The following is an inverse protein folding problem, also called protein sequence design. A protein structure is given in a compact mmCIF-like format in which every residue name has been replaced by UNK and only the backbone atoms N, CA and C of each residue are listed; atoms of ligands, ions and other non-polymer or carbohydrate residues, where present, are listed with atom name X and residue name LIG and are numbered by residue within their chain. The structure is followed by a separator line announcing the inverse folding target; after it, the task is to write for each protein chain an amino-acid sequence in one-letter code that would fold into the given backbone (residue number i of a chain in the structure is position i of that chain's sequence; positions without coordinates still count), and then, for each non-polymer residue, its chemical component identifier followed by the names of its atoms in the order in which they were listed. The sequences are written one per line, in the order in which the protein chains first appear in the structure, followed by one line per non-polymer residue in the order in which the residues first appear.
data_IF_330742731540
#
_entry.id   IF_330742731540
#
_cell.length_a   1.000
_cell.length_b   1.000
_cell.length_c   1.000
_cell.angle_alpha   90.00
_cell.angle_beta   90.00
_cell.angle_gamma   90.00
#
_symmetry.space_group_name_H-M   'P 1'
#
loop_
_entity.id
_entity.type
_entity.pdbx_description
1 polymer ?
#
# COMPACT_ATOMS: atom_id res chain seq x y z
N UNK A 1 -10.80 9.08 58.85
CA UNK A 1 -10.51 10.43 58.52
C UNK A 1 -11.06 10.59 57.21
N UNK A 2 -12.18 11.05 56.38
CA UNK A 2 -12.13 12.58 55.77
C UNK A 2 -11.74 12.85 54.75
N UNK A 3 -12.49 12.18 53.68
CA UNK A 3 -13.02 12.92 51.95
C UNK A 3 -12.88 14.55 52.37
N UNK A 4 -12.71 15.20 51.28
CA UNK A 4 -12.76 16.14 50.82
C UNK A 4 -12.32 16.22 48.97
N UNK A 5 -13.62 16.54 48.41
CA UNK A 5 -13.79 16.76 46.62
C UNK A 5 -13.22 18.64 46.87
N UNK A 6 -13.39 18.68 45.65
CA UNK A 6 -13.07 20.09 45.06
C UNK A 6 -12.83 20.35 43.85
N UNK A 7 -13.66 20.85 42.86
CA UNK A 7 -13.62 21.66 41.71
C UNK A 7 -13.46 22.45 41.41
N UNK A 8 -12.72 23.14 40.97
CA UNK A 8 -12.40 24.38 40.23
C UNK A 8 -12.49 24.69 39.05
N UNK A 9 -13.40 26.19 38.53
CA UNK A 9 -14.07 26.95 37.61
C UNK A 9 -13.40 27.31 37.13
N UNK A 10 -13.13 27.73 36.30
CA UNK A 10 -12.39 28.64 35.20
C UNK A 10 -13.11 29.83 34.73
N UNK A 11 -13.52 30.78 34.91
CA UNK A 11 -14.12 32.41 34.69
C UNK A 11 -13.54 32.71 33.23
N UNK A 12 -14.64 32.95 31.97
CA UNK A 12 -14.34 33.43 30.64
C UNK A 12 -13.77 35.33 31.18
N UNK A 13 -13.20 35.87 30.38
CA UNK A 13 -12.62 37.30 30.17
C UNK A 13 -13.47 37.33 29.16
N UNK A 14 -14.53 38.43 29.00
CA UNK A 14 -14.92 39.14 27.86
C UNK A 14 -14.10 40.41 27.24
N UNK A 15 -13.27 40.22 26.32
CA UNK A 15 -12.78 41.76 25.68
C UNK A 15 -14.10 42.18 24.66
N UNK A 16 -14.23 43.70 25.21
CA UNK A 16 -15.14 44.74 24.12
C UNK A 16 -14.04 45.26 23.39
N UNK A 17 -14.01 45.59 21.93
CA UNK A 17 -13.39 46.51 21.15
C UNK A 17 -14.23 48.05 21.23
N UNK A 18 -13.37 48.35 21.13
CA UNK A 18 -12.96 50.02 21.46
C UNK A 18 -12.83 50.18 20.28
N UNK A 19 -13.66 51.29 19.63
CA UNK A 19 -12.96 51.75 17.92
C UNK A 19 -12.13 52.63 18.02
N UNK A 20 -11.32 52.78 16.37
CA UNK A 20 -10.85 53.72 16.20
C UNK A 20 -11.13 54.27 14.71
N UNK A 21 -11.23 55.80 14.85
CA UNK A 21 -11.91 56.73 14.58
C UNK A 21 -11.70 57.56 12.95
N UNK A 22 -12.77 57.51 11.96
CA UNK A 22 -12.21 58.29 10.85
C UNK A 22 -11.83 59.58 10.68
N UNK A 23 -10.83 59.34 10.03
CA UNK A 23 -10.38 61.40 9.21
C UNK A 23 -9.61 60.82 7.55
N UNK A 24 -9.87 62.00 6.97
CA UNK A 24 -9.55 61.96 5.67
C UNK A 24 -8.31 61.76 4.81
N UNK A 25 -7.95 61.10 3.80
CA UNK A 25 -7.57 61.43 2.55
C UNK A 25 -6.20 62.56 2.21
N UNK A 26 -5.04 61.86 1.63
CA UNK A 26 -4.70 62.50 0.31
C UNK A 26 -3.31 61.76 -0.43
N UNK A 27 -3.18 61.13 -1.65
CA UNK A 27 -2.55 61.30 -2.35
C UNK A 27 -1.38 59.74 -2.37
N UNK A 28 -1.02 59.69 -3.62
CA UNK A 28 -0.11 58.84 -4.50
C UNK A 28 0.04 57.58 -4.19
N UNK A 29 0.33 57.27 -5.66
CA UNK A 29 0.04 55.48 -6.01
C UNK A 29 1.65 54.90 -6.08
N UNK A 30 2.02 53.46 -5.17
CA UNK A 30 2.56 52.54 -5.76
C UNK A 30 3.03 51.70 -5.05
N UNK A 31 1.99 50.68 -5.06
CA UNK A 31 3.01 49.24 -4.49
C UNK A 31 1.72 48.07 -4.50
N UNK A 32 2.07 47.03 -5.61
CA UNK A 32 2.00 46.22 -4.88
C UNK A 32 0.13 45.04 -4.25
N UNK A 33 -0.60 44.87 -5.55
CA UNK A 33 -1.39 44.25 -5.30
C UNK A 33 -0.76 42.86 -5.73
N UNK A 34 -0.57 42.42 -4.00
CA UNK A 34 -0.43 40.39 -3.77
C UNK A 34 -1.20 39.72 -4.51
N UNK A 35 -2.16 39.41 -5.60
CA UNK A 35 -3.04 38.75 -6.11
C UNK A 35 -3.51 37.35 -5.22
N UNK A 36 -3.95 37.97 -4.45
CA UNK A 36 -5.36 36.67 -3.88
C UNK A 36 -6.42 36.22 -5.28
N UNK A 37 -5.87 34.93 -5.44
CA UNK A 37 -6.33 33.56 -6.33
C UNK A 37 -7.88 33.74 -5.50
N UNK A 38 -8.54 34.09 -6.36
CA UNK A 38 -10.19 34.25 -6.02
C UNK A 38 -10.44 32.33 -5.57
N UNK A 39 -11.07 32.19 -4.69
CA UNK A 39 -11.39 30.66 -4.25
C UNK A 39 -12.77 30.14 -4.71
N UNK A 40 -13.00 30.32 -6.10
CA UNK A 40 -13.91 30.67 -6.86
C UNK A 40 -13.31 29.43 -7.96
N UNK A 41 -12.54 28.51 -8.74
CA UNK A 41 -12.36 28.31 -9.56
C UNK A 41 -12.75 26.85 -9.52
N UNK A 42 -14.05 26.32 -9.92
CA UNK A 42 -14.39 24.61 -9.91
C UNK A 42 -13.09 23.95 -10.40
N UNK A 43 -13.15 23.06 -9.28
CA UNK A 43 -12.38 21.46 -9.90
C UNK A 43 -12.85 21.15 -10.35
N UNK A 44 -12.42 21.01 -11.72
CA UNK A 44 -12.49 20.89 -12.83
C UNK A 44 -11.58 19.32 -13.76
N UNK A 45 -10.50 19.47 -13.34
CA UNK A 45 -9.18 18.24 -13.60
C UNK A 45 -8.54 17.70 -12.57
N UNK A 46 -8.14 16.57 -12.01
CA UNK A 46 -8.33 15.77 -10.71
C UNK A 46 -6.41 15.77 -11.09
N UNK A 47 -5.73 16.51 -10.04
CA UNK A 47 -4.64 16.74 -10.10
C UNK A 47 -4.24 17.87 -10.11
N UNK A 48 -5.02 19.26 -10.23
CA UNK A 48 -4.66 20.40 -10.48
C UNK A 48 -4.46 21.20 -8.56
N UNK A 49 -3.91 21.97 -8.91
CA UNK A 49 -3.46 22.67 -7.61
C UNK A 49 -3.71 24.48 -7.85
N UNK A 50 -3.94 25.05 -6.53
CA UNK A 50 -4.09 26.04 -6.09
C UNK A 50 -3.80 26.76 -5.00
N UNK A 51 -3.31 28.18 -4.76
CA UNK A 51 -3.20 28.69 -3.36
C UNK A 51 -4.73 28.79 -2.32
N UNK A 52 -4.65 28.68 -1.09
CA UNK A 52 -5.58 28.12 -0.28
C UNK A 52 -5.45 29.20 0.85
N UNK A 53 -5.96 29.81 1.79
CA UNK A 53 -5.61 30.31 3.08
C UNK A 53 -4.49 30.64 3.66
N UNK A 54 -3.55 31.60 2.70
CA UNK A 54 -2.73 32.06 3.13
C UNK A 54 -1.16 31.94 2.01
N UNK A 55 -0.14 32.87 2.34
CA UNK A 55 1.05 32.58 0.97
C UNK A 55 1.37 31.13 1.66
N UNK A 56 1.85 30.46 0.61
CA UNK A 56 2.49 29.33 0.94
C UNK A 56 1.39 27.75 1.18
N UNK A 57 0.14 28.31 0.87
CA UNK A 57 -1.05 27.16 1.09
C UNK A 57 -1.03 26.62 0.06
N UNK A 58 -1.49 25.38 -0.12
CA UNK A 58 -1.70 24.59 -1.62
C UNK A 58 -3.15 23.48 -1.36
N UNK A 59 -4.24 23.55 -2.00
CA UNK A 59 -4.82 22.86 -2.23
C UNK A 59 -4.89 21.49 -3.23
N UNK A 60 -5.39 20.89 -3.28
CA UNK A 60 -5.42 19.94 -5.01
C UNK A 60 -7.16 19.28 -5.25
N UNK A 61 -7.14 19.25 -6.31
CA UNK A 61 -8.65 18.61 -7.08
C UNK A 61 -8.09 17.24 -6.82
N UNK A 62 -9.40 16.57 -6.35
CA UNK A 62 -9.48 14.84 -6.47
C UNK A 62 -10.99 14.71 -6.72
N UNK A 63 -11.19 13.21 -6.97
CA UNK A 63 -12.36 12.77 -7.07
C UNK A 63 -12.61 12.58 -5.29
N UNK A 64 -13.51 13.30 -4.51
CA UNK A 64 -14.24 12.76 -3.43
C UNK A 64 -15.68 12.81 -3.38
N UNK A 65 -15.44 11.16 -2.91
CA UNK A 65 -17.12 10.46 -2.90
C UNK A 65 -17.82 10.72 -4.58
N UNK A 66 -17.24 10.50 -5.31
CA UNK A 66 -17.16 10.20 -6.89
C UNK A 66 -17.84 11.64 -7.51
N UNK A 67 -17.30 12.74 -7.11
CA UNK A 67 -17.25 14.32 -7.77
C UNK A 67 -16.29 14.90 -7.04
N UNK A 68 -15.35 15.40 -8.91
CA UNK A 68 -14.38 16.29 -8.75
C UNK A 68 -14.44 17.74 -7.79
N UNK A 69 -13.64 17.19 -6.52
CA UNK A 69 -14.10 18.74 -5.40
C UNK A 69 -12.06 19.58 -4.98
N UNK A 70 -12.39 20.09 -4.80
CA UNK A 70 -11.12 20.86 -4.16
C UNK A 70 -10.96 20.12 -2.78
N UNK A 71 -10.27 19.38 -2.22
CA UNK A 71 -9.23 18.84 -1.05
C UNK A 71 -9.15 20.07 0.32
N UNK A 72 -8.66 19.42 1.02
CA UNK A 72 -8.21 20.51 2.62
C UNK A 72 -7.08 21.26 1.90
N UNK A 73 -7.26 22.57 2.54
CA UNK A 73 -6.12 23.47 2.37
C UNK A 73 -4.92 22.98 3.22
N UNK A 74 -3.41 22.85 2.23
CA UNK A 74 -2.52 22.19 3.06
C UNK A 74 -1.57 23.45 3.66
N UNK A 75 -0.66 23.50 4.59
CA UNK A 75 0.53 24.31 4.75
C UNK A 75 1.38 23.75 4.42
N UNK A 76 1.31 22.63 4.30
CA UNK A 76 2.37 21.06 4.38
C UNK A 76 2.45 20.45 3.56
N UNK A 77 2.90 19.67 3.22
CA UNK A 77 2.70 18.35 1.76
C UNK A 77 3.98 17.87 2.27
N UNK A 78 3.87 16.05 2.50
CA UNK A 78 4.39 14.92 2.20
C UNK A 78 5.57 14.51 1.32
N UNK A 79 4.91 15.01 0.26
CA UNK A 79 5.50 15.03 -1.33
C UNK A 79 4.62 15.73 -2.48
N UNK A 80 5.01 15.86 -3.29
CA UNK A 80 4.26 16.30 -4.96
C UNK A 80 3.65 15.59 -5.29
N UNK A 81 2.19 15.28 -5.82
CA UNK A 81 1.57 14.76 -6.56
C UNK A 81 2.75 14.43 -7.90
N UNK A 82 2.48 13.08 -7.89
CA UNK A 82 3.18 12.32 -9.31
C UNK A 82 4.74 12.37 -9.31
N UNK A 83 5.40 13.00 -8.04
CA UNK A 83 6.65 12.29 -7.59
C UNK A 83 7.03 10.71 -6.96
N UNK A 84 8.22 10.55 -7.52
CA UNK A 84 8.94 9.32 -6.99
C UNK A 84 9.72 8.78 -6.02
N UNK A 85 9.22 8.31 -5.10
CA UNK A 85 10.46 8.30 -3.66
C UNK A 85 11.04 6.87 -3.84
N UNK A 86 11.84 6.34 -3.70
CA UNK A 86 12.92 4.86 -4.23
C UNK A 86 12.32 4.40 -3.15
N UNK A 87 12.30 2.91 -2.97
CA UNK A 87 11.57 1.73 -1.93
C UNK A 87 13.05 1.48 -1.71
N UNK A 88 14.11 2.71 -1.26
CA UNK A 88 15.77 1.74 -0.80
C UNK A 88 16.25 0.39 -1.52
N UNK A 89 15.80 0.68 -2.72
CA UNK A 89 16.73 -0.36 -3.32
C UNK A 89 17.75 0.19 -4.30
N UNK A 90 18.04 1.32 -4.44
CA UNK A 90 18.95 1.92 -5.15
C UNK A 90 18.59 2.37 -6.72
N UNK A 91 19.08 3.19 -7.77
CA UNK A 91 18.67 2.79 -9.40
C UNK A 91 19.55 2.03 -10.01
N UNK A 92 20.31 1.23 -9.59
CA UNK A 92 21.26 0.46 -10.38
C UNK A 92 20.35 -1.09 -10.06
N UNK A 93 19.59 -1.92 -9.50
CA UNK A 93 19.02 -2.33 -9.03
C UNK A 93 17.46 -2.42 -9.76
N UNK A 94 16.93 -1.29 -10.72
CA UNK A 94 15.43 -0.80 -11.38
C UNK A 94 14.67 -0.22 -10.34
N UNK A 95 14.90 0.41 -10.18
CA UNK A 95 13.58 1.99 -9.29
C UNK A 95 12.17 1.39 -9.22
N UNK A 96 12.06 0.19 -8.13
CA UNK A 96 11.01 0.48 -7.44
C UNK A 96 11.18 1.62 -6.48
N UNK A 97 10.04 2.37 -7.19
CA UNK A 97 9.45 3.55 -6.31
C UNK A 97 8.05 3.50 -6.07
N UNK A 98 7.99 4.41 -4.59
CA UNK A 98 6.30 4.59 -4.17
C UNK A 98 6.07 6.04 -5.57
N UNK A 99 5.12 6.24 -5.67
CA UNK A 99 4.15 7.80 -6.11
C UNK A 99 3.56 8.10 -5.47
N UNK A 100 3.88 9.78 -5.06
CA UNK A 100 3.04 10.59 -4.53
C UNK A 100 1.70 10.44 -5.32
N UNK A 101 0.18 10.24 -4.35
CA UNK A 101 -0.74 9.99 -4.79
C UNK A 101 -2.03 10.91 -4.40
N UNK A 102 -3.01 11.91 -4.75
CA UNK A 102 -3.75 11.80 -4.25
C UNK A 102 -4.88 11.36 -3.74
N UNK A 103 -5.23 11.51 -2.28
CA UNK A 103 -6.26 10.54 -1.42
C UNK A 103 -6.99 11.48 -0.95
N UNK A 104 -8.10 11.95 -1.54
CA UNK A 104 -9.29 13.11 -0.72
C UNK A 104 -8.25 14.26 -1.01
N UNK A 105 -7.35 14.33 -2.21
CA UNK A 105 -6.78 15.64 -2.22
C UNK A 105 -5.98 16.47 -1.27
N UNK A 106 -5.48 15.15 -0.62
CA UNK A 106 -4.02 14.88 -0.06
C UNK A 106 -3.13 14.43 -0.40
N UNK A 107 -2.44 14.99 -0.81
CA UNK A 107 -0.78 14.38 -1.33
C UNK A 107 -0.39 13.20 -0.29
N UNK A 108 -0.12 12.37 -0.69
CA UNK A 108 0.30 11.25 0.27
C UNK A 108 1.10 10.12 -0.59
N UNK A 109 2.32 9.61 0.01
CA UNK A 109 3.22 8.32 -0.57
C UNK A 109 2.19 7.03 -0.92
N UNK A 110 2.14 6.95 -2.21
CA UNK A 110 1.68 5.29 -1.96
C UNK A 110 2.20 4.51 -0.88
N UNK A 111 1.25 4.12 0.21
CA UNK A 111 1.98 3.40 1.29
C UNK A 111 2.55 1.69 1.13
N UNK A 112 2.03 1.58 -0.07
CA UNK A 112 2.17 0.06 -0.61
C UNK A 112 2.76 -0.58 -2.05
N UNK A 113 3.45 0.66 -2.64
CA UNK A 113 3.95 0.58 -3.78
C UNK A 113 5.07 -0.95 -3.39
N UNK A 114 5.74 -0.82 -2.22
CA UNK A 114 7.18 -1.63 -2.12
C UNK A 114 7.17 -2.86 -1.40
N UNK A 115 5.95 -3.21 -0.99
CA UNK A 115 5.49 -4.33 -0.15
C UNK A 115 4.66 -5.56 -0.88
N UNK A 116 4.66 -6.27 -1.89
CA UNK A 116 3.38 -7.10 -2.70
C UNK A 116 3.45 -8.41 -2.99
N UNK A 117 3.41 -8.90 -1.73
CA UNK A 117 3.57 -10.50 -1.67
C UNK A 117 2.42 -10.87 -2.14
N UNK A 118 2.48 -12.07 -2.74
CA UNK A 118 1.36 -13.09 -3.34
C UNK A 118 0.98 -13.85 -1.86
N UNK A 119 -0.55 -13.92 -1.84
CA UNK A 119 -1.48 -14.67 -1.29
C UNK A 119 -2.26 -15.93 -1.91
N UNK A 120 -2.30 -17.15 -1.56
CA UNK A 120 -3.16 -17.90 -2.35
C UNK A 120 -4.85 -18.08 -0.74
N UNK A 121 -5.80 -17.77 -1.40
CA UNK A 121 -7.08 -17.44 -0.25
C UNK A 121 -7.80 -18.75 -1.06
N UNK A 122 -7.81 -20.16 -0.29
CA UNK A 122 -8.61 -21.69 -0.48
C UNK A 122 -9.94 -21.17 -0.36
N UNK A 123 -10.33 -19.71 0.46
CA UNK A 123 -11.80 -19.59 0.11
C UNK A 123 -12.20 -18.42 0.41
N UNK A 124 -12.98 -17.79 0.11
CA UNK A 124 -13.34 -16.57 -0.42
C UNK A 124 -13.93 -15.16 0.61
N UNK A 125 -13.38 -14.35 0.77
CA UNK A 125 -13.33 -13.15 1.41
C UNK A 125 -12.20 -12.12 1.36
N UNK A 126 -12.21 -11.21 2.82
CA UNK A 126 -11.25 -10.50 3.16
C UNK A 126 -10.16 -11.88 3.40
N UNK A 127 -8.89 -10.73 2.98
CA UNK A 127 -7.52 -12.12 3.84
C UNK A 127 -7.48 -11.74 5.21
N UNK A 128 -7.39 -12.35 6.43
CA UNK A 128 -6.97 -12.03 7.74
C UNK A 128 -5.80 -11.84 8.04
N UNK A 129 -5.68 -10.27 8.80
CA UNK A 129 -4.25 -10.40 9.06
C UNK A 129 -4.06 -10.01 10.47
N UNK A 130 -2.85 -10.50 11.24
CA UNK A 130 -2.59 -10.54 12.45
C UNK A 130 -1.58 -9.04 12.71
N UNK A 131 -1.92 -8.22 13.41
CA UNK A 131 -1.54 -6.88 13.86
C UNK A 131 0.31 -7.19 13.76
N UNK A 132 1.15 -6.38 13.03
CA UNK A 132 2.68 -5.83 13.77
C UNK A 132 3.31 -6.27 15.41
N UNK A 133 3.85 -7.44 14.73
CA UNK A 133 4.42 -7.92 16.03
C UNK A 133 6.33 -7.51 16.53
N UNK A 134 6.13 -8.49 17.02
CA UNK A 134 7.97 -7.69 17.77
C UNK A 134 8.66 -8.43 16.46
N UNK A 135 8.07 -9.38 15.74
CA UNK A 135 8.97 -10.20 14.64
C UNK A 135 9.06 -9.20 13.39
N UNK A 136 10.04 -9.31 12.50
CA UNK A 136 9.56 -8.89 11.28
C UNK A 136 10.78 -9.42 10.26
N UNK A 137 10.05 -9.41 8.87
CA UNK A 137 10.42 -9.95 7.66
C UNK A 137 10.68 -8.65 6.43
N UNK A 138 11.47 -8.65 5.53
CA UNK A 138 12.08 -7.67 4.46
C UNK A 138 11.31 -8.01 3.54
N UNK A 139 10.69 -7.63 2.80
CA UNK A 139 9.71 -8.39 1.86
C UNK A 139 10.18 -7.23 0.69
N UNK A 140 10.58 -6.35 0.71
CA UNK A 140 10.97 -5.35 -0.52
C UNK A 140 12.75 -5.77 -1.12
N UNK A 141 13.26 -6.44 0.25
CA UNK A 141 14.78 -6.86 0.31
C UNK A 141 15.66 -5.65 0.55
N UNK A 142 14.49 -4.15 0.59
CA UNK A 142 15.19 -3.26 0.79
C UNK A 142 15.58 -2.36 2.72
N UNK A 143 15.17 -3.02 3.23
CA UNK A 143 15.63 -2.95 5.12
C UNK A 143 14.81 -1.76 5.36
N UNK A 144 13.70 -1.44 4.31
CA UNK A 144 12.94 -0.26 4.66
C UNK A 144 11.45 -1.56 4.72
N UNK A 145 10.87 -0.86 5.67
CA UNK A 145 9.39 -1.17 5.91
C UNK A 145 9.56 -2.99 6.27
N UNK A 146 10.20 -3.06 7.02
CA UNK A 146 10.65 -4.39 7.12
C UNK A 146 8.98 -4.97 8.74
N UNK A 147 8.54 -3.96 9.41
CA UNK A 147 7.65 -4.24 10.13
C UNK A 147 6.36 -3.76 10.04
N UNK A 148 5.72 -4.88 9.26
CA UNK A 148 4.36 -5.21 8.65
C UNK A 148 3.44 -5.83 9.43
N UNK A 149 1.68 -5.75 8.74
CA UNK A 149 0.73 -6.64 9.14
C UNK A 149 1.03 -7.75 8.56
N UNK A 150 0.94 -9.00 8.94
CA UNK A 150 0.84 -10.31 8.47
C UNK A 150 -0.45 -11.27 8.15
N UNK A 151 -0.27 -12.04 7.04
CA UNK A 151 -1.39 -12.73 7.17
C UNK A 151 -1.44 -14.15 8.40
N UNK A 152 -2.36 -14.01 8.71
CA UNK A 152 -2.63 -15.68 9.47
C UNK A 152 -2.95 -16.97 8.57
N UNK A 153 -2.33 -18.14 9.57
CA UNK A 153 -2.57 -19.00 8.82
C UNK A 153 -3.35 -19.24 8.05
N UNK A 154 -4.70 -18.79 8.00
CA UNK A 154 -5.65 -19.17 7.09
C UNK A 154 -5.34 -18.88 5.38
N UNK A 155 -4.28 -18.26 5.18
CA UNK A 155 -4.10 -17.19 3.56
C UNK A 155 -2.02 -17.69 3.60
N UNK A 156 -2.02 -18.28 3.27
CA UNK A 156 -0.24 -18.96 2.87
C UNK A 156 -0.01 -18.10 1.85
N UNK A 157 0.89 -17.30 1.88
CA UNK A 157 2.31 -16.64 1.10
C UNK A 157 2.36 -18.06 -0.20
N UNK A 158 2.63 -17.67 -1.32
CA UNK A 158 3.17 -18.20 -2.53
C UNK A 158 4.73 -17.82 -2.55
N UNK A 159 5.63 -18.78 -2.31
CA UNK A 159 7.00 -18.34 -2.26
C UNK A 159 7.76 -19.66 -3.22
N UNK A 160 8.64 -19.19 -3.19
CA UNK A 160 10.07 -20.64 -3.49
C UNK A 160 11.27 -20.12 -3.50
N UNK A 161 12.06 -21.42 -2.80
CA UNK A 161 13.08 -21.54 -2.06
C UNK A 161 14.30 -21.64 -3.29
N UNK A 162 14.86 -20.25 -3.80
CA UNK A 162 15.51 -20.06 -4.35
C UNK A 162 16.79 -20.47 -4.46
N UNK A 163 17.47 -20.47 -3.00
CA UNK A 163 18.89 -21.19 -2.74
C UNK A 163 18.79 -22.58 -2.15
N UNK A 164 17.80 -23.07 -2.08
CA UNK A 164 17.60 -24.28 -1.39
C UNK A 164 18.23 -24.52 0.13
N UNK A 165 17.62 -23.75 0.85
CA UNK A 165 17.89 -23.70 1.94
C UNK A 165 17.27 -24.01 3.13
N UNK A 166 16.06 -24.36 2.69
CA UNK A 166 15.00 -24.92 3.41
C UNK A 166 13.63 -24.15 3.95
N UNK A 167 13.82 -22.65 3.56
CA UNK A 167 12.86 -21.71 4.45
C UNK A 167 13.35 -20.75 2.96
N UNK A 168 11.96 -19.59 3.60
CA UNK A 168 11.94 -18.74 3.05
C UNK A 168 12.23 -17.89 3.61
N UNK A 169 13.57 -17.16 3.35
CA UNK A 169 14.16 -16.04 4.43
C UNK A 169 14.67 -14.58 4.28
N UNK A 170 14.05 -13.67 2.87
CA UNK A 170 14.04 -12.79 2.26
C UNK A 170 12.82 -12.48 1.38
N UNK A 171 12.68 -11.38 0.87
CA UNK A 171 11.34 -11.21 0.12
C UNK A 171 11.69 -11.49 -0.99
N UNK A 172 13.04 -11.80 -1.99
CA UNK A 172 13.32 -12.43 -2.83
C UNK A 172 12.89 -13.62 -3.08
N UNK A 173 12.83 -14.47 -2.17
CA UNK A 173 11.63 -15.75 -2.45
C UNK A 173 10.15 -15.58 -2.28
N UNK A 174 9.57 -14.41 -2.02
CA UNK A 174 8.26 -14.49 -2.23
C UNK A 174 8.32 -14.13 -3.58
N UNK A 175 6.77 -13.87 -4.33
CA UNK A 175 6.32 -13.57 -5.68
C UNK A 175 5.91 -12.08 -5.14
N UNK A 176 6.60 -11.17 -5.61
CA UNK A 176 6.64 -9.59 -5.37
C UNK A 176 7.15 -8.47 -5.36
N UNK A 177 6.92 -7.41 -5.36
CA UNK A 177 8.47 -6.58 -5.60
C UNK A 177 9.83 -6.83 -5.09
N UNK A 178 9.96 -7.77 -3.86
CA UNK A 178 11.35 -8.16 -3.81
C UNK A 178 12.25 -8.86 -4.64
N UNK A 179 10.97 -9.84 -5.75
CA UNK A 179 11.42 -10.76 -6.67
C UNK A 179 12.58 -9.96 -7.70
N UNK A 180 13.30 -10.72 -8.26
CA UNK A 180 14.32 -10.06 -8.97
C UNK A 180 13.78 -10.84 -10.56
N UNK A 181 13.44 -10.46 -11.65
CA UNK A 181 12.98 -10.78 -12.76
C UNK A 181 14.28 -10.95 -13.44
N UNK A 182 14.13 -12.01 -14.55
CA UNK A 182 15.75 -12.41 -15.46
C UNK A 182 15.83 -11.10 -16.28
N UNK A 183 15.36 -9.70 -16.40
CA UNK A 183 16.23 -8.88 -16.98
C UNK A 183 16.87 -7.97 -15.97
N UNK A 184 17.00 -8.47 -14.46
CA UNK A 184 17.80 -7.97 -13.61
C UNK A 184 17.20 -6.70 -12.84
N UNK A 185 15.68 -6.91 -13.14
CA UNK A 185 14.88 -5.27 -12.16
C UNK A 185 14.12 -6.50 -11.13
N UNK A 186 14.10 -5.48 -10.65
CA UNK A 186 12.69 -5.55 -9.08
C UNK A 186 11.06 -5.80 -10.17
N UNK A 187 10.50 -6.75 -9.97
CA UNK A 187 9.27 -7.16 -10.23
C UNK A 187 8.31 -6.12 -9.77
N UNK A 188 7.42 -5.17 -10.23
CA UNK A 188 6.57 -3.87 -10.07
C UNK A 188 5.37 -4.84 -9.51
N UNK A 189 4.98 -5.92 -9.80
CA UNK A 189 3.80 -6.61 -8.51
C UNK A 189 4.10 -7.55 -8.37
N UNK A 190 3.49 -8.44 -7.64
CA UNK A 190 3.66 -9.77 -7.19
C UNK A 190 3.26 -11.19 -9.08
N UNK A 191 2.20 -10.03 -9.35
CA UNK A 191 1.73 -11.23 -10.89
C UNK A 191 2.58 -11.69 -11.85
N UNK A 192 3.50 -9.77 -12.20
CA UNK A 192 4.38 -9.48 -12.67
C UNK A 192 6.01 -10.99 -12.73
N UNK A 193 6.17 -11.17 -11.14
CA UNK A 193 7.08 -11.78 -10.24
C UNK A 193 6.79 -13.39 -10.92
N UNK A 194 5.77 -14.07 -11.11
CA UNK A 194 4.78 -15.17 -10.92
C UNK A 194 4.85 -15.51 -12.68
N UNK A 195 4.45 -14.44 -13.17
CA UNK A 195 4.88 -15.09 -15.14
C UNK A 195 6.19 -14.78 -15.33
N UNK A 196 7.44 -14.86 -14.70
CA UNK A 196 8.43 -15.35 -15.22
C UNK A 196 8.75 -17.09 -14.89
N UNK A 197 7.80 -17.63 -14.44
CA UNK A 197 7.59 -19.12 -14.08
C UNK A 197 7.13 -20.03 -15.56
N UNK A 198 5.95 -19.08 -16.01
CA UNK A 198 5.26 -19.48 -17.09
C UNK A 198 5.72 -19.96 -18.51
N UNK A 199 6.26 -20.97 -18.76
CA UNK A 199 7.55 -21.48 -19.32
C UNK A 199 6.77 -21.83 -20.73
N UNK A 200 5.77 -22.37 -20.69
CA UNK A 200 4.92 -22.72 -22.00
C UNK A 200 4.11 -21.48 -22.92
N UNK A 201 4.01 -20.38 -22.09
CA UNK A 201 3.77 -19.33 -22.03
C UNK A 201 1.90 -19.09 -22.26
N UNK A 202 1.27 -19.79 -21.88
CA UNK A 202 0.01 -20.38 -21.55
C UNK A 202 -1.17 -19.89 -21.10
N UNK A 203 -0.45 -18.69 -20.52
CA UNK A 203 -0.64 -17.64 -19.39
C UNK A 203 -1.65 -18.43 -17.63
N UNK A 204 -1.00 -19.36 -17.65
CA UNK A 204 -0.86 -20.43 -16.18
C UNK A 204 0.25 -20.73 -16.06
N UNK A 205 0.10 -20.73 -14.61
CA UNK A 205 1.37 -21.36 -13.71
C UNK A 205 0.68 -22.62 -13.07
N UNK A 206 1.53 -24.02 -14.04
CA UNK A 206 0.41 -25.25 -13.77
C UNK A 206 1.89 -26.07 -14.16
N UNK A 207 1.76 -27.11 -13.83
CA UNK A 207 2.50 -28.80 -13.64
C UNK A 207 3.27 -28.28 -15.20
N UNK A 208 2.52 -27.72 -16.38
CA UNK A 208 3.51 -28.13 -17.41
C UNK A 208 4.70 -27.10 -17.13
N UNK A 209 4.23 -26.27 -16.21
CA UNK A 209 5.91 -25.43 -16.32
C UNK A 209 7.13 -26.12 -15.07
N UNK A 210 8.49 -25.83 -16.14
CA UNK A 210 9.90 -26.05 -15.64
C UNK A 210 9.47 -26.36 -14.02
N UNK A 211 9.28 -25.30 -13.49
CA UNK A 211 9.32 -24.40 -12.24
C UNK A 211 8.08 -24.88 -11.21
N UNK A 212 6.60 -25.17 -11.84
CA UNK A 212 6.03 -25.40 -11.11
C UNK A 212 6.17 -26.08 -9.80
N UNK A 213 6.74 -27.42 -9.68
CA UNK A 213 7.22 -28.51 -8.47
C UNK A 213 8.11 -27.85 -7.58
N UNK A 214 8.67 -26.52 -7.68
CA UNK A 214 9.26 -25.58 -6.90
C UNK A 214 8.82 -24.71 -6.15
N UNK A 215 6.85 -24.33 -6.45
CA UNK A 215 6.23 -23.75 -5.47
C UNK A 215 5.91 -24.51 -4.43
N UNK A 216 5.90 -23.46 -3.63
CA UNK A 216 5.59 -24.21 -2.02
C UNK A 216 4.22 -22.75 -1.52
N UNK A 217 3.67 -23.10 -0.73
CA UNK A 217 2.90 -22.28 0.23
C UNK A 217 3.42 -22.04 1.78
N UNK A 218 4.06 -20.76 2.09
CA UNK A 218 4.46 -20.63 3.38
C UNK A 218 3.38 -20.33 4.34
N UNK A 219 2.91 -20.84 5.59
CA UNK A 219 1.92 -21.37 6.23
C UNK A 219 2.84 -20.50 8.06
N UNK A 220 2.99 -19.57 8.17
CA UNK A 220 3.11 -18.91 9.29
C UNK A 220 1.96 -19.57 10.60
N UNK A 221 2.72 -20.81 11.04
CA UNK A 221 1.53 -21.53 12.03
C UNK A 221 2.20 -20.48 13.52
N UNK A 222 2.95 -20.30 13.74
CA UNK A 222 3.73 -19.73 15.02
C UNK A 222 3.82 -18.14 15.35
N UNK A 223 3.46 -17.26 14.19
CA UNK A 223 4.08 -16.13 14.05
C UNK A 223 4.86 -15.38 14.07
N UNK A 224 5.84 -16.14 14.33
CA UNK A 224 7.54 -15.31 14.39
C UNK A 224 7.79 -14.77 13.34
N UNK A 225 7.58 -14.79 12.01
CA UNK A 225 7.78 -14.70 10.58
C UNK A 225 9.21 -15.15 10.40
N UNK A 226 9.43 -16.58 10.53
CA UNK A 226 10.42 -17.26 10.12
C UNK A 226 10.06 -18.42 9.64
N UNK A 227 10.28 -18.53 8.15
CA UNK A 227 9.78 -19.66 7.87
C UNK A 227 10.74 -20.88 8.26
N UNK A 228 10.13 -22.34 8.41
CA UNK A 228 11.16 -23.47 8.96
C UNK A 228 9.86 -24.37 7.71
N UNK A 229 10.81 -25.62 7.09
CA UNK A 229 10.18 -26.95 6.90
C UNK A 229 9.05 -27.24 6.81
N UNK A 230 8.61 -27.19 8.37
CA UNK A 230 7.22 -27.77 8.84
C UNK A 230 6.23 -26.69 8.43
N UNK A 231 6.20 -25.21 8.08
CA UNK A 231 5.47 -24.27 7.49
C UNK A 231 5.59 -24.23 6.33
N UNK A 232 6.26 -25.30 5.18
CA UNK A 232 6.34 -24.82 4.06
C UNK A 232 5.42 -26.24 3.14
N UNK A 233 4.67 -26.16 2.41
CA UNK A 233 3.89 -27.46 1.75
C UNK A 233 3.59 -26.78 0.41
N UNK A 234 4.26 -27.96 -0.58
CA UNK A 234 4.23 -27.93 -1.69
C UNK A 234 3.15 -27.69 -2.45
N UNK A 235 2.93 -27.17 -3.34
CA UNK A 235 1.10 -26.97 -4.08
C UNK A 235 0.91 -27.71 -4.50
N UNK A 236 1.35 -28.85 -4.79
CA UNK A 236 0.87 -30.03 -5.19
C UNK A 236 0.48 -30.92 -4.14
N UNK A 237 0.43 -30.82 -2.57
CA UNK A 237 -0.32 -31.63 -1.53
C UNK A 237 -1.30 -30.99 -0.98
N UNK A 238 -1.59 -28.97 -1.56
CA UNK A 238 -3.24 -28.68 -1.45
C UNK A 238 -3.86 -29.12 -2.67
N UNK A 239 -3.37 -30.28 -3.74
CA UNK A 239 -3.76 -30.22 -4.63
C UNK A 239 -4.22 -28.87 -5.62
N UNK A 240 -3.41 -28.47 -5.91
CA UNK A 240 -3.43 -26.44 -6.31
C UNK A 240 -2.63 -27.46 -7.90
N UNK A 241 -4.00 -26.91 -9.13
CA UNK A 241 -3.75 -27.65 -10.22
C UNK A 241 -3.04 -26.53 -11.27
N UNK A 242 -3.94 -25.20 -10.95
CA UNK A 242 -3.02 -23.97 -12.08
C UNK A 242 -3.23 -22.87 -11.62
N UNK A 243 -2.65 -21.95 -11.62
CA UNK A 243 -2.67 -20.51 -11.27
C UNK A 243 -3.07 -19.85 -12.27
N UNK A 244 -3.80 -18.53 -12.32
CA UNK A 244 -3.91 -17.91 -13.32
C UNK A 244 -3.03 -16.65 -13.53
N UNK A 245 -2.17 -16.13 -14.71
CA UNK A 245 -1.91 -14.79 -14.81
C UNK A 245 -2.23 -13.88 -14.88
N UNK A 246 -3.60 -14.42 -15.86
CA UNK A 246 -4.52 -12.51 -15.73
C UNK A 246 -4.97 -12.58 -14.34
N UNK A 247 -5.19 -10.69 -14.27
CA UNK A 247 -5.83 -10.34 -13.10
C UNK A 247 -6.46 -9.59 -13.17
N UNK A 248 -7.98 -9.39 -12.50
CA UNK A 248 -8.04 -7.92 -12.13
C UNK A 248 -7.41 -7.25 -11.16
N UNK A 249 -7.45 -5.71 -11.65
CA UNK A 249 -7.24 -4.59 -10.22
C UNK A 249 -8.16 -4.32 -9.57
N UNK A 250 -8.26 -3.94 -8.42
CA UNK A 250 -9.23 -3.35 -7.26
C UNK A 250 -8.89 -2.95 -6.16
N UNK A 251 -9.18 -2.48 -5.01
CA UNK A 251 -8.66 -1.73 -4.04
C UNK A 251 -9.56 -2.10 -3.03
N UNK A 252 -9.41 -3.05 -1.99
CA UNK A 252 -9.81 -3.53 -0.90
C UNK A 252 -8.90 -3.39 0.31
N UNK A 253 -9.43 -2.30 1.04
CA UNK A 253 -8.04 -2.26 2.24
C UNK A 253 -8.90 -2.60 3.87
N UNK A 254 -7.60 -2.77 4.51
CA UNK A 254 -8.66 -2.96 5.64
C UNK A 254 -7.80 -1.81 6.63
N UNK A 255 -8.56 -1.75 7.60
CA UNK A 255 -8.64 -0.49 8.65
C UNK A 255 -7.07 0.02 8.96
N UNK A 256 -6.02 -0.70 9.20
CA UNK A 256 -4.52 -0.71 9.32
C UNK A 256 -3.80 -0.50 7.84
N UNK A 257 -4.62 0.03 7.00
CA UNK A 257 -3.64 -0.08 5.36
C UNK A 257 -3.22 -1.20 4.47
N UNK A 258 -3.76 -2.13 4.73
CA UNK A 258 -3.53 -3.29 4.19
C UNK A 258 -4.58 -3.80 2.66
N UNK A 259 -3.64 -3.42 1.93
CA UNK A 259 -4.74 -3.33 0.77
C UNK A 259 -4.69 -4.74 0.11
N UNK A 260 -5.70 -5.50 -0.78
CA UNK A 260 -5.72 -6.57 -1.84
C UNK A 260 -5.92 -5.51 -3.14
N UNK A 261 -4.76 -5.64 -3.83
CA UNK A 261 -5.33 -5.20 -5.21
C UNK A 261 -5.57 -5.76 -6.42
N UNK A 262 -4.44 -6.58 -7.20
CA UNK A 262 -4.59 -7.58 -7.83
C UNK A 262 -5.46 -9.33 -7.47
N UNK A 263 -6.45 -9.36 -8.20
CA UNK A 263 -7.11 -10.81 -7.83
C UNK A 263 -7.19 -11.80 -9.22
N UNK A 264 -6.34 -12.96 -8.98
CA UNK A 264 -6.97 -13.64 -9.89
C UNK A 264 -7.24 -15.34 -9.37
N UNK A 265 -7.58 -15.85 -10.57
CA UNK A 265 -8.01 -17.88 -9.65
C UNK A 265 -6.79 -18.63 -9.63
N UNK A 266 -7.00 -19.41 -8.95
CA UNK A 266 -6.40 -21.02 -8.80
C UNK A 266 -7.10 -21.68 -8.79
N UNK A 267 -7.05 -23.28 -9.87
CA UNK A 267 -7.84 -24.14 -9.09
C UNK A 267 -7.05 -25.58 -8.71
N UNK A 268 -7.79 -25.65 -7.43
CA UNK A 268 -7.33 -27.12 -6.84
C UNK A 268 -8.48 -28.14 -6.73
N UNK A 269 -7.79 -29.56 -6.57
CA UNK A 269 -8.52 -30.62 -6.14
C UNK A 269 -9.27 -30.34 -4.70
N UNK A 270 -10.12 -30.85 -4.63
CA UNK A 270 -10.80 -31.16 -3.00
C UNK A 270 -11.80 -32.10 -3.64
N UNK A 271 -11.65 -33.10 -2.27
CA UNK A 271 -12.47 -34.28 -2.41
C UNK A 271 -12.67 -34.77 -3.85
N UNK A 272 -13.49 -34.94 -4.40
CA UNK A 272 -14.05 -35.70 -5.79
C UNK A 272 -13.77 -34.98 -6.97
N UNK A 273 -13.51 -33.63 -6.38
CA UNK A 273 -14.08 -32.70 -7.56
C UNK A 273 -12.73 -31.19 -7.56
N UNK A 274 -13.12 -30.54 -8.40
CA UNK A 274 -11.84 -29.02 -8.58
C UNK A 274 -12.63 -28.14 -8.17
N UNK A 275 -12.27 -27.29 -7.04
CA UNK A 275 -12.97 -25.98 -6.66
C UNK A 275 -11.76 -24.75 -7.29
N UNK A 276 -12.07 -23.42 -6.98
CA UNK A 276 -11.33 -22.12 -6.95
C UNK A 276 -11.02 -21.94 -5.71
N UNK A 277 -10.38 -20.73 -5.93
CA UNK A 277 -9.31 -19.75 -4.78
C UNK A 277 -9.00 -18.81 -5.42
N UNK A 278 -8.53 -17.31 -4.73
CA UNK A 278 -7.90 -16.74 -5.55
C UNK A 278 -6.38 -16.66 -5.08
N UNK A 279 -5.69 -15.94 -5.97
CA UNK A 279 -4.33 -15.20 -5.81
C UNK A 279 -4.69 -14.38 -5.32
N UNK A 280 -4.02 -13.45 -4.62
CA UNK A 280 -3.89 -12.11 -4.01
C UNK A 280 -2.39 -10.91 -4.09
N UNK A 281 -2.50 -10.33 -5.25
CA UNK A 281 -1.49 -9.43 -4.45
C UNK A 281 -1.76 -8.26 -3.39
N UNK A 282 -1.09 -8.51 -1.95
CA UNK A 282 -0.98 -7.91 -1.06
C UNK A 282 -0.04 -6.24 -0.82
N UNK A 283 -0.81 -5.23 -0.61
CA UNK A 283 -0.17 -4.15 -0.61
C UNK A 283 0.34 -3.78 0.77
N UNK A 284 0.79 -3.91 1.42
CA UNK A 284 1.24 -4.22 2.54
C UNK A 284 1.18 -2.84 3.65
N UNK A 285 1.00 -2.23 4.45
CA UNK A 285 1.59 -0.90 4.83
C UNK A 285 2.27 -1.09 5.80
N UNK A 286 3.41 -0.41 5.70
CA UNK A 286 4.40 -0.09 7.29
C UNK A 286 3.80 0.20 8.44
N UNK A 287 4.06 -0.44 9.55
CA UNK A 287 3.57 0.06 11.09
C UNK A 287 4.35 0.46 11.89
#
# INVERSE_FOLDING_TARGET
MRAWLGWAAMAAVVVTAVGCDETTIDGAEQGRNNGAVPADETCEVQGDEQECGGEGSVQYCDEIEGELKWGPCLSTTECEPGETLSCGLGEEFGDLSRMCLLEEGIPVWDPYACNTPLVLAFEPGPVPMSAAATASFDISGAGECITTDWPTAATPWLAIDLDRSGTIDGGHELFGSGTILASGRHARHGFAALAELDSNGDGRISALDARFGELVLWTDLDGDRQSTLWELEPLRWRGVESIELDFATGQDCDARGNCARERSRFSFAAGSGVRSGEVIDLYLACQ
#
